data_IF_119353495347
#
_entry.id   IF_119353495347
#
_cell.length_a   1.000
_cell.length_b   1.000
_cell.length_c   1.000
_cell.angle_alpha   90.00
_cell.angle_beta   90.00
_cell.angle_gamma   90.00
#
_symmetry.space_group_name_H-M   'P 1'
#
loop_
_entity.id
_entity.type
_entity.pdbx_description
1 polymer ?
#
# COMPACT_ATOMS: atom_id res chain seq x y z
N UNK A 1 8.04 -6.37 29.18
CA UNK A 1 7.58 -5.27 27.40
C UNK A 1 8.81 -3.88 27.53
N UNK A 2 9.14 -4.25 26.08
CA UNK A 2 9.88 -2.88 25.73
C UNK A 2 9.16 -1.29 25.90
N UNK A 3 9.51 -0.44 27.03
CA UNK A 3 8.61 0.59 26.75
C UNK A 3 8.66 1.72 25.68
N UNK A 4 9.49 1.49 24.62
CA UNK A 4 9.64 1.74 23.25
C UNK A 4 8.73 0.94 22.38
N UNK A 5 8.62 -0.46 22.77
CA UNK A 5 7.79 -1.22 21.69
C UNK A 5 6.13 -0.78 22.22
N UNK A 6 5.76 -1.03 23.10
CA UNK A 6 4.75 -0.36 23.89
C UNK A 6 4.11 0.96 24.01
N UNK A 7 5.18 1.85 23.35
CA UNK A 7 5.14 3.45 22.75
C UNK A 7 5.14 3.19 21.45
N UNK A 8 5.09 2.37 20.81
CA UNK A 8 4.98 2.50 18.69
C UNK A 8 3.93 2.15 18.54
N UNK A 9 3.34 1.23 19.53
CA UNK A 9 1.64 0.50 19.19
C UNK A 9 0.75 1.99 19.60
N UNK A 10 0.95 3.34 20.12
CA UNK A 10 0.64 4.33 20.01
C UNK A 10 0.30 5.45 18.39
N UNK A 11 1.36 4.80 17.46
CA UNK A 11 1.12 5.44 16.27
C UNK A 11 -0.08 4.81 15.93
N UNK A 12 -0.56 3.62 16.15
CA UNK A 12 -1.48 2.85 15.50
C UNK A 12 -1.40 2.90 13.86
N UNK A 13 -0.26 2.47 13.21
CA UNK A 13 -0.31 2.59 12.10
C UNK A 13 -1.18 1.42 11.59
N UNK A 14 -1.83 1.96 10.22
CA UNK A 14 -2.60 0.98 9.46
C UNK A 14 -2.43 0.57 7.91
N UNK A 15 -2.68 -0.66 7.70
CA UNK A 15 -2.50 -0.70 6.51
C UNK A 15 -3.13 0.42 5.32
N UNK A 16 -2.94 0.59 4.35
CA UNK A 16 -3.81 1.38 3.08
C UNK A 16 -5.29 1.11 2.72
N UNK A 17 -6.22 1.78 2.31
CA UNK A 17 -6.88 1.21 1.57
C UNK A 17 -6.50 1.26 0.35
N UNK A 18 -6.61 0.39 -0.10
CA UNK A 18 -6.48 0.22 -1.69
C UNK A 18 -7.24 1.10 -2.50
N UNK A 19 -6.69 1.72 -3.15
CA UNK A 19 -7.52 2.17 -4.83
C UNK A 19 -6.81 1.33 -5.93
N UNK A 20 -7.39 0.81 -6.32
CA UNK A 20 -7.02 0.23 -7.57
C UNK A 20 -7.67 0.25 -8.96
N UNK A 21 -7.03 0.49 -10.04
CA UNK A 21 -8.29 -0.14 -11.11
C UNK A 21 -6.98 -1.62 -12.15
N UNK A 22 -8.33 -2.94 -12.27
CA UNK A 22 -10.02 -2.24 -12.33
C UNK A 22 -10.07 -2.38 -11.31
N UNK A 23 -11.29 -2.46 -10.85
CA UNK A 23 -11.87 -1.98 -9.28
C UNK A 23 -11.87 -3.63 -8.70
N UNK A 24 -11.63 -3.40 -7.33
CA UNK A 24 -11.49 -5.01 -6.87
C UNK A 24 -13.51 -5.35 -6.79
N UNK A 25 -12.78 -6.85 -6.63
CA UNK A 25 -14.09 -7.46 -6.72
C UNK A 25 -15.18 -7.36 -5.75
N UNK A 26 -15.16 -7.54 -4.94
CA UNK A 26 -16.24 -6.99 -3.43
C UNK A 26 -16.30 -5.68 -3.52
N UNK A 27 -16.05 -4.78 -4.81
CA UNK A 27 -16.68 -3.10 -4.63
C UNK A 27 -17.53 -3.47 -6.39
N UNK A 28 -16.87 -4.36 -7.41
CA UNK A 28 -18.18 -4.39 -8.77
C UNK A 28 -17.42 -5.56 -8.77
N UNK A 29 -17.80 -5.95 -10.27
CA UNK A 29 -17.37 -7.21 -11.53
C UNK A 29 -16.77 -5.82 -12.37
N UNK A 30 -15.78 -5.19 -12.37
CA UNK A 30 -14.94 -4.89 -13.09
C UNK A 30 -14.08 -5.88 -13.90
N UNK A 31 -13.78 -6.02 -14.99
CA UNK A 31 -12.60 -6.83 -15.43
C UNK A 31 -11.75 -6.38 -16.32
N UNK A 32 -10.43 -6.26 -15.73
CA UNK A 32 -9.74 -5.60 -16.20
C UNK A 32 -9.17 -6.25 -17.90
N UNK A 33 -8.97 -5.31 -18.75
CA UNK A 33 -8.35 -5.99 -20.19
C UNK A 33 -6.65 -6.29 -19.87
N UNK A 34 -6.43 -7.60 -20.20
CA UNK A 34 -4.79 -7.54 -21.31
C UNK A 34 -4.39 -6.81 -21.57
N UNK A 35 -3.14 -6.06 -21.83
CA UNK A 35 -2.78 -4.80 -23.07
C UNK A 35 -2.88 -4.06 -22.10
N UNK A 36 -3.56 -3.14 -20.97
CA UNK A 36 -4.28 -2.24 -20.63
C UNK A 36 -3.23 -1.41 -19.55
N UNK A 37 -3.17 -0.72 -18.72
CA UNK A 37 -2.71 0.09 -17.67
C UNK A 37 -3.63 -0.05 -16.39
N UNK A 38 -3.02 -1.11 -15.20
CA UNK A 38 -3.84 -0.43 -14.00
C UNK A 38 -3.10 0.33 -13.15
N UNK A 39 -3.64 1.24 -12.69
CA UNK A 39 -3.48 2.47 -11.28
C UNK A 39 -3.73 1.86 -9.93
N UNK A 40 -2.94 2.17 -9.34
CA UNK A 40 -2.78 1.81 -7.79
C UNK A 40 -2.45 3.40 -7.13
N UNK A 41 -3.55 3.90 -6.14
CA UNK A 41 -3.41 4.63 -5.25
C UNK A 41 -3.88 4.11 -3.39
N UNK A 42 -3.27 5.34 -2.60
CA UNK A 42 -3.73 4.96 -1.65
C UNK A 42 -5.34 6.00 -1.41
N UNK A 43 -6.64 4.77 -1.46
CA UNK A 43 -8.03 5.65 -0.66
C UNK A 43 -8.00 6.06 0.19
N UNK A 44 -9.02 7.11 0.80
CA UNK A 44 -8.88 7.41 1.92
C UNK A 44 -7.87 7.76 2.85
N UNK A 45 -6.47 8.48 2.18
CA UNK A 45 -5.69 8.80 3.02
C UNK A 45 -5.63 9.55 4.23
N UNK A 46 -5.18 9.55 5.13
CA UNK A 46 -5.32 9.89 6.76
C UNK A 46 -3.64 9.19 7.26
N UNK A 47 -3.30 10.29 8.36
CA UNK A 47 -2.28 10.40 9.37
C UNK A 47 -2.05 9.21 9.66
N UNK A 48 -2.68 7.83 9.69
CA UNK A 48 -2.81 6.23 10.24
C UNK A 48 -2.05 5.64 8.83
N UNK A 49 -2.33 5.97 7.98
CA UNK A 49 -2.43 5.20 6.46
C UNK A 49 -0.94 5.99 5.43
N UNK A 50 -1.11 7.55 5.74
CA UNK A 50 -0.11 7.95 4.42
C UNK A 50 1.08 8.77 4.99
N UNK A 51 0.75 9.10 6.72
CA UNK A 51 1.52 9.78 7.83
C UNK A 51 1.77 11.28 7.45
N UNK A 52 2.69 12.21 7.96
CA UNK A 52 3.34 11.15 9.10
C UNK A 52 2.82 11.39 10.52
N UNK A 53 3.04 10.43 11.48
CA UNK A 53 2.11 10.35 12.59
C UNK A 53 3.81 10.78 13.33
N UNK A 54 3.12 11.63 14.61
CA UNK A 54 3.70 11.82 15.99
C UNK A 54 3.07 11.78 17.02
N UNK A 55 4.02 10.96 18.11
CA UNK A 55 3.38 10.86 19.45
C UNK A 55 3.99 10.65 20.35
N UNK A 56 3.83 11.27 21.31
CA UNK A 56 4.52 11.29 23.07
C UNK A 56 3.94 10.50 23.75
N UNK A 57 4.72 9.05 24.43
CA UNK A 57 4.13 8.44 25.49
C UNK A 57 5.06 8.65 26.36
N UNK A 58 4.43 8.43 27.93
CA UNK A 58 5.16 8.92 29.12
C UNK A 58 4.76 7.69 30.07
N UNK A 59 5.62 6.79 30.52
CA UNK A 59 5.99 5.84 30.99
C UNK A 59 6.53 5.85 32.39
N UNK A 60 6.00 6.15 33.83
CA UNK A 60 6.64 6.84 35.03
C UNK A 60 7.54 7.95 34.46
N UNK A 61 8.81 7.38 34.64
CA UNK A 61 9.65 8.94 34.79
C UNK A 61 10.41 8.60 33.11
N UNK A 62 10.16 8.30 32.21
CA UNK A 62 10.47 8.07 30.64
C UNK A 62 10.09 8.48 29.64
N UNK A 63 10.02 9.18 29.01
CA UNK A 63 9.37 10.05 27.93
C UNK A 63 9.76 9.46 26.41
N UNK A 64 8.69 9.45 26.09
CA UNK A 64 9.03 8.20 24.63
C UNK A 64 8.57 9.49 23.26
N UNK A 65 9.46 10.09 22.66
CA UNK A 65 9.02 10.76 21.59
C UNK A 65 8.93 9.48 20.15
N UNK A 66 7.84 9.62 19.40
CA UNK A 66 7.75 9.23 18.35
C UNK A 66 7.70 9.97 17.06
N UNK A 67 8.15 9.83 15.73
CA UNK A 67 8.06 10.37 14.33
C UNK A 67 8.03 8.88 13.01
N UNK A 68 6.87 8.95 12.79
CA UNK A 68 6.85 7.90 11.72
C UNK A 68 6.50 8.63 10.40
N UNK A 69 6.90 8.35 9.74
CA UNK A 69 7.01 8.77 8.19
C UNK A 69 7.22 7.36 7.25
N UNK A 70 6.29 7.24 6.18
CA UNK A 70 5.53 6.51 5.46
C UNK A 70 6.66 6.71 4.06
N UNK A 71 7.59 6.03 3.70
CA UNK A 71 8.71 6.10 2.44
C UNK A 71 7.95 5.73 1.45
N UNK A 72 6.63 5.10 1.23
CA UNK A 72 6.30 4.42 -0.10
C UNK A 72 5.56 3.20 -0.13
N UNK A 73 4.98 2.67 -1.24
CA UNK A 73 4.31 1.88 -0.83
C UNK A 73 4.86 0.86 -1.68
N UNK A 74 5.49 -0.35 -1.50
CA UNK A 74 5.53 -1.68 -2.37
C UNK A 74 4.67 -2.72 -2.09
N UNK A 75 4.26 -2.70 -3.93
CA UNK A 75 3.34 -3.41 -4.66
C UNK A 75 3.95 -4.52 -4.92
N UNK A 76 2.60 -5.75 -4.64
CA UNK A 76 2.75 -7.03 -5.52
C UNK A 76 1.83 -6.96 -6.32
N UNK A 77 1.48 -7.37 -7.56
CA UNK A 77 0.44 -7.38 -8.29
C UNK A 77 -0.49 -8.72 -8.51
N UNK A 78 0.31 -9.95 -7.84
CA UNK A 78 0.08 -11.31 -7.64
C UNK A 78 -0.05 -12.11 -8.93
N UNK A 79 -0.04 -11.23 -10.49
CA UNK A 79 0.27 -11.67 -11.40
C UNK A 79 1.98 -12.25 -12.00
N UNK A 80 2.37 -12.31 -11.06
CA UNK A 80 4.02 -12.59 -11.14
C UNK A 80 4.89 -11.66 -11.99
N UNK A 81 4.34 -10.78 -12.47
CA UNK A 81 5.34 -9.52 -13.42
C UNK A 81 6.35 -8.83 -12.13
N UNK A 82 6.82 -8.15 -13.23
CA UNK A 82 7.76 -7.01 -12.39
C UNK A 82 6.99 -6.13 -12.07
N UNK A 83 7.07 -5.16 -10.76
CA UNK A 83 6.38 -3.97 -10.67
C UNK A 83 7.05 -3.32 -11.10
N UNK A 84 6.94 -2.18 -11.85
CA UNK A 84 7.82 -0.79 -12.24
C UNK A 84 6.83 0.01 -12.08
N UNK A 85 7.18 1.22 -10.91
CA UNK A 85 8.29 1.38 -9.98
C UNK A 85 8.28 0.28 -9.37
N UNK A 86 9.39 -0.51 -8.71
CA UNK A 86 9.44 -1.15 -7.62
C UNK A 86 8.53 -0.89 -6.09
N UNK A 87 8.71 0.29 -6.32
CA UNK A 87 8.24 1.15 -4.92
C UNK A 87 7.19 2.49 -5.24
N UNK A 88 6.04 2.92 -5.35
CA UNK A 88 5.33 3.56 -5.61
C UNK A 88 5.42 4.79 -4.36
N UNK A 89 5.01 5.96 -4.81
CA UNK A 89 4.90 7.21 -3.69
C UNK A 89 4.25 7.16 -3.04
N UNK A 90 3.84 7.29 -1.92
CA UNK A 90 2.97 7.27 -0.97
C UNK A 90 1.13 8.10 -1.08
N UNK A 91 1.63 9.33 -1.99
CA UNK A 91 1.10 10.76 -2.51
C UNK A 91 0.33 10.29 -4.00
N UNK A 92 0.52 8.72 -4.26
CA UNK A 92 -0.26 8.31 -5.75
C UNK A 92 -1.26 9.32 -6.11
N UNK A 93 -1.52 9.38 -7.52
CA UNK A 93 -2.13 9.96 -7.98
C UNK A 93 -3.48 9.47 -8.29
N UNK A 94 -4.81 9.68 -7.55
CA UNK A 94 -6.30 8.37 -7.71
C UNK A 94 -6.74 8.58 -9.48
N UNK A 95 -7.25 6.89 -9.72
CA UNK A 95 -7.65 7.39 -11.21
C UNK A 95 -9.21 8.05 -11.10
N UNK A 96 -9.01 8.37 -12.43
CA UNK A 96 -10.05 9.33 -12.65
C UNK A 96 -10.97 8.57 -13.96
N UNK A 97 -12.09 8.55 -14.30
CA UNK A 97 -12.47 8.52 -15.64
C UNK A 97 -12.03 9.30 -16.63
N UNK A 98 -11.77 10.34 -16.57
CA UNK A 98 -10.98 11.04 -17.85
C UNK A 98 -9.21 10.98 -18.07
N UNK A 99 -8.77 9.58 -17.38
CA UNK A 99 -7.69 9.01 -17.56
C UNK A 99 -7.66 8.00 -18.51
N UNK A 100 -8.96 7.44 -18.83
CA UNK A 100 -9.14 6.41 -19.78
C UNK A 100 -7.85 5.23 -19.94
N UNK A 101 -7.32 5.28 -21.24
CA UNK A 101 -6.50 3.95 -20.73
C UNK A 101 -4.82 4.44 -20.39
N UNK A 102 -4.74 6.17 -20.47
CA UNK A 102 -3.15 6.56 -20.04
C UNK A 102 -2.79 5.93 -18.67
N UNK A 103 -1.73 5.05 -19.05
CA UNK A 103 -0.80 4.56 -17.67
C UNK A 103 -1.06 5.77 -16.56
N UNK A 104 -0.47 5.27 -15.00
CA UNK A 104 -0.36 6.03 -13.78
C UNK A 104 0.86 6.64 -13.65
N UNK A 105 0.52 8.51 -13.83
CA UNK A 105 2.31 8.80 -13.71
C UNK A 105 2.80 8.69 -12.42
N UNK A 106 2.27 7.85 -11.35
CA UNK A 106 3.06 7.56 -10.04
C UNK A 106 2.69 6.26 -9.75
N UNK A 107 2.03 5.13 -9.92
CA UNK A 107 1.89 3.34 -9.56
C UNK A 107 1.00 2.99 -10.84
N UNK A 108 1.84 2.91 -12.19
CA UNK A 108 1.54 1.95 -12.40
C UNK A 108 1.71 0.59 -12.91
N UNK A 109 0.85 -0.24 -13.57
CA UNK A 109 1.32 -1.81 -13.84
C UNK A 109 0.36 -2.33 -15.07
N UNK A 110 1.02 -2.91 -15.52
CA UNK A 110 0.95 -3.35 -17.24
C UNK A 110 0.35 -4.69 -17.14
N UNK A 111 -0.78 -5.02 -17.35
CA UNK A 111 -1.96 -5.88 -17.19
C UNK A 111 -1.02 -6.94 -18.42
N UNK A 112 -0.31 -7.90 -18.43
CA UNK A 112 0.38 -8.89 -19.53
C UNK A 112 -0.71 -9.69 -19.53
N UNK A 113 -1.56 -10.29 -17.98
CA UNK A 113 -1.89 -11.77 -18.23
C UNK A 113 -3.11 -11.43 -17.88
N UNK A 114 -3.68 -12.83 -18.08
CA UNK A 114 -5.13 -12.97 -17.78
C UNK A 114 -5.12 -14.10 -16.20
N UNK A 115 -5.99 -13.61 -15.32
CA UNK A 115 -6.08 -14.17 -14.53
C UNK A 115 -7.12 -15.24 -14.01
N UNK A 116 -7.70 -15.58 -15.19
CA UNK A 116 -8.43 -16.80 -14.90
C UNK A 116 -7.93 -18.30 -14.74
N UNK A 117 -6.67 -18.37 -14.87
CA UNK A 117 -6.21 -19.65 -14.23
C UNK A 117 -5.73 -19.51 -12.85
N UNK A 118 -5.65 -18.58 -12.02
CA UNK A 118 -5.66 -18.05 -11.09
C UNK A 118 -6.12 -18.88 -10.05
N UNK A 119 -6.20 -19.25 -8.81
CA UNK A 119 -7.39 -19.92 -7.97
C UNK A 119 -8.35 -18.83 -7.59
N UNK A 120 -9.21 -18.68 -8.10
CA UNK A 120 -10.52 -18.26 -7.42
C UNK A 120 -10.82 -17.21 -9.36
N UNK A 121 -10.22 -17.23 -10.19
CA UNK A 121 -10.32 -16.71 -11.26
C UNK A 121 -9.84 -15.05 -11.28
N UNK A 122 -8.72 -14.92 -9.98
CA UNK A 122 -8.48 -13.33 -9.53
C UNK A 122 -6.75 -13.22 -9.34
N UNK A 123 -6.75 -12.20 -9.51
CA UNK A 123 -5.33 -11.99 -9.01
C UNK A 123 -5.21 -11.40 -7.87
N UNK A 124 -3.98 -11.56 -6.97
CA UNK A 124 -4.49 -10.78 -5.49
C UNK A 124 -3.20 -9.86 -4.85
N UNK A 125 -3.72 -8.46 -5.35
CA UNK A 125 -2.32 -7.57 -5.73
C UNK A 125 -2.25 -7.64 -3.76
N UNK A 126 -1.05 -6.80 -3.21
CA UNK A 126 -0.89 -6.68 -2.04
C UNK A 126 0.18 -5.68 -2.16
N UNK A 127 -0.15 -4.87 -1.06
CA UNK A 127 0.69 -3.48 -1.02
C UNK A 127 1.05 -3.41 0.62
N UNK A 128 2.32 -2.84 0.55
CA UNK A 128 3.12 -2.73 1.69
C UNK A 128 3.63 -1.30 2.20
N UNK A 129 3.63 -1.06 3.56
CA UNK A 129 3.60 0.64 3.36
C UNK A 129 4.66 0.31 3.96
N UNK A 130 5.68 1.20 3.78
CA UNK A 130 7.21 1.51 4.36
C UNK A 130 7.59 2.21 4.91
N UNK A 131 7.20 1.98 6.38
CA UNK A 131 7.08 2.94 7.62
C UNK A 131 8.54 2.76 8.13
N UNK A 132 8.94 4.15 8.29
CA UNK A 132 10.50 4.59 9.30
C UNK A 132 9.91 5.59 10.49
N UNK A 133 9.67 4.28 11.34
CA UNK A 133 9.69 5.14 12.84
C UNK A 133 11.08 5.56 13.86
N UNK A 134 11.38 7.03 13.83
CA UNK A 134 12.46 7.78 14.66
C UNK A 134 12.00 7.63 15.63
N UNK A 135 12.52 7.32 17.33
CA UNK A 135 12.07 7.59 18.12
C UNK A 135 13.25 8.09 18.90
N UNK A 136 12.53 8.68 20.26
CA UNK A 136 13.33 9.14 21.17
C UNK A 136 12.76 8.68 22.62
N UNK A 137 13.91 8.41 23.43
CA UNK A 137 13.60 8.22 24.77
C UNK A 137 14.02 8.78 25.67
N UNK A 138 13.55 9.59 26.74
CA UNK A 138 13.96 10.76 27.39
C UNK A 138 14.42 10.01 29.19
N UNK A 139 14.91 9.97 30.24
CA UNK A 139 14.85 9.46 31.22
C UNK A 139 15.76 10.82 32.00
N UNK A 140 15.93 10.99 33.45
CA UNK A 140 15.91 11.96 34.12
C UNK A 140 17.41 11.81 34.48
N UNK A 141 18.11 10.90 33.62
CA UNK A 141 19.92 11.03 33.37
C UNK A 141 20.32 10.46 32.23
N UNK A 142 20.05 10.01 31.53
CA UNK A 142 20.49 9.80 30.10
C UNK A 142 19.16 10.12 28.86
N UNK A 143 19.29 10.10 27.50
CA UNK A 143 18.60 9.51 26.43
C UNK A 143 18.78 8.88 25.63
N UNK A 144 17.92 8.27 25.00
CA UNK A 144 18.25 6.97 24.12
C UNK A 144 17.39 7.33 22.59
N UNK A 145 17.71 7.13 21.59
CA UNK A 145 17.10 6.95 20.67
C UNK A 145 17.16 5.67 19.37
N UNK A 146 16.63 5.51 18.05
CA UNK A 146 16.91 4.48 17.24
C UNK A 146 15.71 4.95 16.30
N UNK A 147 15.82 4.07 15.13
CA UNK A 147 14.96 3.69 14.40
C UNK A 147 14.14 2.24 14.31
N UNK A 148 12.78 2.26 13.50
CA UNK A 148 11.94 0.97 14.01
C UNK A 148 10.85 0.88 12.41
N UNK A 149 11.61 0.01 11.43
CA UNK A 149 10.95 0.09 10.77
C UNK A 149 8.86 -1.01 10.74
N UNK A 150 8.15 -0.23 10.41
CA UNK A 150 6.75 -0.72 10.37
C UNK A 150 6.42 -1.23 8.62
N UNK A 151 5.35 -2.25 8.79
CA UNK A 151 5.26 -2.53 7.30
C UNK A 151 4.23 -3.32 7.03
N UNK A 152 2.88 -2.62 7.90
CA UNK A 152 1.43 -2.90 7.66
C UNK A 152 1.01 -3.52 5.75
N UNK A 153 0.70 -4.17 5.80
CA UNK A 153 0.36 -5.25 4.30
C UNK A 153 -1.10 -4.84 4.24
N UNK A 154 -2.02 -4.51 3.66
CA UNK A 154 -2.99 -4.68 2.70
C UNK A 154 -3.13 -5.38 1.75
N UNK A 155 -4.37 -6.12 1.53
CA UNK A 155 -4.47 -7.08 0.08
C UNK A 155 -5.87 -6.65 -0.55
N UNK A 156 -5.77 -7.15 -1.74
CA UNK A 156 -7.38 -6.94 -2.34
C UNK A 156 -7.27 -7.97 -3.74
N UNK A 157 -8.72 -8.10 -3.98
CA UNK A 157 -8.26 -9.19 -5.49
C UNK A 157 -9.38 -8.34 -6.63
N UNK A 158 -8.40 -8.76 -7.80
CA UNK A 158 -8.95 -7.96 -9.08
C UNK A 158 -8.84 -9.38 -10.54
N UNK A 159 -9.78 -8.98 -10.91
CA UNK A 159 -10.35 -9.99 -12.06
C UNK A 159 -9.21 -9.19 -13.70
N UNK A 160 -8.85 -9.83 -14.42
CA UNK A 160 -8.38 -9.38 -15.87
C UNK A 160 -8.07 -10.39 -16.47
N UNK A 161 -9.07 -9.97 -17.66
CA UNK A 161 -9.49 -11.31 -19.08
C UNK A 161 -8.84 -10.72 -20.13
N UNK A 162 -8.90 -11.63 -20.90
CA UNK A 162 -8.44 -11.38 -22.13
C UNK A 162 -9.51 -11.39 -23.40
N UNK A 163 -9.20 -10.51 -24.17
CA UNK A 163 -10.69 -10.51 -25.62
C UNK A 163 -10.09 -11.48 -26.07
N UNK A 164 -10.60 -12.60 -26.02
CA UNK A 164 -10.54 -13.52 -27.43
C UNK A 164 -11.63 -13.10 -28.35
N UNK A 165 -11.61 -13.17 -29.64
CA UNK A 165 -11.91 -12.74 -30.88
C UNK A 165 -12.53 -14.51 -31.52
N UNK A 166 -13.36 -14.99 -31.71
CA UNK A 166 -14.20 -16.12 -32.13
C UNK A 166 -13.94 -15.52 -33.68
N UNK A 167 -13.24 -16.12 -34.56
CA UNK A 167 -13.29 -16.07 -35.98
C UNK A 167 -14.54 -17.23 -36.51
N UNK A 168 -15.86 -16.92 -36.04
CA UNK A 168 -16.67 -18.96 -36.77
C UNK A 168 -16.06 -18.32 -38.28
N UNK A 169 -15.93 -18.93 -39.44
CA UNK A 169 -16.07 -19.66 -40.75
C UNK A 169 -17.24 -19.85 -41.29
#
# INVERSE_FOLDING_TARGET
MNVVSSAVSALQVEPIDIGITPEPTNTGEKVGLVGFNSWLWVNNPSERTTGPINRTVTTGVITVNLNAVNTGLAVNYGDGLPTIPPVCPVNSIPYTDVAMDLPSPTCNHFLGKSSQGQPGGVFRPSVSSIWVVSWSAITPTASFGGTIPITPTATTEVRVGEMQVLITK
#
